data_IF_103238864719
#
_entry.id   IF_103238864719
#
_cell.length_a   1.000
_cell.length_b   1.000
_cell.length_c   1.000
_cell.angle_alpha   90.00
_cell.angle_beta   90.00
_cell.angle_gamma   90.00
#
_symmetry.space_group_name_H-M   'P 1'
#
loop_
_entity.id
_entity.type
_entity.pdbx_description
1 polymer ?
#
# COMPACT_ATOMS: atom_id res chain seq x y z
N UNK A 1 -4.86 16.64 -2.11
CA UNK A 1 -5.34 14.77 -2.14
C UNK A 1 -5.20 15.14 -0.06
N UNK A 2 -5.99 13.71 0.00
CA UNK A 2 -6.43 13.38 1.51
C UNK A 2 -5.97 12.29 1.97
N UNK A 3 -4.53 11.73 3.01
CA UNK A 3 -3.84 10.98 2.28
C UNK A 3 -4.35 9.84 3.85
N UNK A 4 -5.10 10.40 4.93
CA UNK A 4 -6.04 10.10 5.61
C UNK A 4 -7.13 8.73 5.18
N UNK A 5 -7.62 9.48 3.91
CA UNK A 5 -8.49 8.34 3.67
C UNK A 5 -8.18 7.19 3.33
N UNK A 6 -6.57 6.81 2.81
CA UNK A 6 -5.85 5.51 2.87
C UNK A 6 -5.97 4.77 3.60
N UNK A 7 -5.23 5.54 4.61
CA UNK A 7 -5.26 4.78 6.67
C UNK A 7 -6.35 4.34 6.89
N UNK A 8 -7.38 4.99 6.46
CA UNK A 8 -8.70 4.54 7.32
C UNK A 8 -9.39 3.75 6.57
N UNK A 9 -9.42 3.16 4.89
CA UNK A 9 -9.34 2.48 4.10
C UNK A 9 -8.73 0.62 4.74
N UNK A 10 -7.27 0.99 5.15
CA UNK A 10 -6.79 0.40 5.36
C UNK A 10 -6.97 -0.59 6.95
N UNK A 11 -7.89 0.49 7.79
CA UNK A 11 -8.53 0.28 9.04
C UNK A 11 -9.83 -1.05 8.86
N UNK A 12 -10.34 -0.09 7.31
CA UNK A 12 -11.44 -1.43 7.23
C UNK A 12 -11.60 -2.39 6.58
N UNK A 13 -10.46 -2.31 5.75
CA UNK A 13 -9.76 -3.86 4.87
C UNK A 13 -9.29 -4.99 5.82
N UNK A 14 -8.51 -4.36 7.21
CA UNK A 14 -8.22 -5.09 8.21
C UNK A 14 -8.96 -5.21 9.06
N UNK A 15 -10.26 -4.84 9.15
CA UNK A 15 -11.48 -5.34 10.22
C UNK A 15 -12.47 -6.46 9.16
N UNK A 16 -12.48 -6.19 7.65
CA UNK A 16 -12.33 -7.23 7.04
C UNK A 16 -11.89 -8.54 6.73
N UNK A 17 -11.07 -8.73 7.39
CA UNK A 17 -9.82 -9.62 7.35
C UNK A 17 -9.17 -9.55 6.39
N UNK A 18 -9.41 -8.68 5.22
CA UNK A 18 -8.59 -8.41 3.88
C UNK A 18 -7.40 -8.05 3.77
N UNK A 19 -6.40 -8.59 4.67
CA UNK A 19 -5.28 -8.44 4.73
C UNK A 19 -4.09 -8.04 4.03
N UNK A 20 -4.25 -8.52 2.88
CA UNK A 20 -3.64 -7.91 1.31
C UNK A 20 -3.95 -6.47 1.37
N UNK A 21 -5.01 -5.96 1.22
CA UNK A 21 -5.75 -4.90 0.80
C UNK A 21 -5.26 -3.91 1.95
N UNK A 22 -5.57 -4.21 3.31
CA UNK A 22 -4.66 -3.63 4.67
C UNK A 22 -3.42 -2.96 3.98
N UNK A 23 -2.46 -3.79 3.90
CA UNK A 23 -1.13 -3.60 3.59
C UNK A 23 -1.29 -2.80 2.10
N UNK A 24 -1.82 -2.88 1.38
CA UNK A 24 -2.19 -2.20 0.29
C UNK A 24 -1.83 -0.49 0.51
N UNK A 25 -3.15 -0.53 1.01
CA UNK A 25 -3.77 1.02 1.31
C UNK A 25 -2.74 1.84 2.24
N UNK A 26 -2.18 0.93 3.20
CA UNK A 26 -0.92 1.34 4.01
C UNK A 26 0.34 1.47 3.87
N UNK A 27 0.76 1.07 2.53
CA UNK A 27 1.38 1.13 1.74
C UNK A 27 1.10 3.02 0.61
N UNK A 28 0.32 2.75 0.35
CA UNK A 28 -0.20 4.00 -0.39
C UNK A 28 -0.02 5.35 0.63
N UNK A 29 -0.87 4.88 1.48
CA UNK A 29 -0.62 6.44 2.69
C UNK A 29 0.49 6.59 3.12
N UNK A 30 1.68 5.50 3.29
CA UNK A 30 3.01 6.21 3.97
C UNK A 30 3.67 6.54 2.67
N UNK A 31 3.95 6.09 1.51
CA UNK A 31 4.19 6.68 0.26
C UNK A 31 3.65 8.05 0.09
N UNK A 32 2.08 8.58 0.21
CA UNK A 32 2.14 9.80 -0.22
C UNK A 32 2.23 10.82 1.64
N UNK A 33 2.68 10.48 2.61
CA UNK A 33 3.52 11.05 3.47
C UNK A 33 5.09 10.93 3.28
N UNK A 34 5.84 10.65 2.27
CA UNK A 34 7.26 10.41 2.24
C UNK A 34 7.74 9.44 3.09
N UNK A 35 6.81 8.87 3.92
CA UNK A 35 7.77 7.51 4.70
C UNK A 35 8.31 6.40 4.43
N UNK A 36 8.70 6.31 2.89
CA UNK A 36 9.37 5.94 1.71
C UNK A 36 9.62 4.22 2.40
N UNK A 37 10.36 4.26 3.41
CA UNK A 37 10.91 2.69 3.80
C UNK A 37 9.58 1.74 4.37
N UNK A 38 9.14 2.81 5.23
CA UNK A 38 7.25 2.34 5.77
C UNK A 38 6.52 2.03 4.79
N UNK A 39 6.27 2.43 3.65
CA UNK A 39 5.61 2.36 2.24
C UNK A 39 5.86 0.77 1.35
N UNK A 40 7.34 1.05 1.19
CA UNK A 40 7.99 -0.46 0.63
C UNK A 40 7.24 -1.63 1.63
N UNK A 41 7.73 -1.53 2.61
CA UNK A 41 7.69 -2.85 3.48
C UNK A 41 5.97 -2.77 3.65
N UNK A 42 5.33 -2.04 3.54
CA UNK A 42 3.54 -2.60 3.66
C UNK A 42 3.04 -2.80 1.96
N UNK A 43 4.05 -2.74 0.80
CA UNK A 43 3.72 -2.95 -0.27
C UNK A 43 4.44 -4.24 -0.75
N UNK A 44 5.30 -4.54 -0.08
CA UNK A 44 6.12 -5.82 -0.58
C UNK A 44 4.73 -6.66 0.57
N UNK A 45 4.47 -6.14 1.77
CA UNK A 45 3.60 -7.39 2.49
C UNK A 45 2.34 -7.60 1.57
N UNK A 46 1.72 -6.75 1.01
CA UNK A 46 0.72 -6.55 0.28
C UNK A 46 0.75 -7.56 -0.72
N UNK A 47 1.48 -7.57 -1.95
CA UNK A 47 1.90 -8.43 -2.75
C UNK A 47 2.20 -9.79 -2.88
N UNK A 48 2.25 -10.52 -1.29
CA UNK A 48 1.90 -11.44 -0.85
C UNK A 48 0.51 -12.30 -0.70
N UNK A 49 -0.06 -11.14 -0.98
CA UNK A 49 -1.74 -11.58 -0.89
C UNK A 49 -2.70 -10.80 -1.70
N UNK A 50 -2.48 -9.74 -2.23
CA UNK A 50 -3.18 -9.11 -2.63
C UNK A 50 -3.99 -10.49 -4.45
N UNK A 51 -4.84 -10.43 -4.62
CA UNK A 51 -5.46 -11.12 -5.69
C UNK A 51 -5.96 -9.87 -6.62
N UNK A 52 -6.54 -9.16 -6.66
CA UNK A 52 -6.84 -8.12 -7.62
C UNK A 52 -5.82 -7.48 -8.50
N UNK A 53 -5.74 -8.03 -9.75
CA UNK A 53 -4.11 -8.32 -10.62
C UNK A 53 -4.06 -6.33 -10.44
N UNK A 54 -5.26 -5.55 -10.81
CA UNK A 54 -5.23 -4.29 -11.03
C UNK A 54 -4.64 -3.71 -9.55
N UNK A 55 -5.05 -4.26 -8.63
CA UNK A 55 -4.28 -3.66 -7.51
C UNK A 55 -2.53 -4.16 -7.01
N UNK A 56 -2.13 -5.63 -7.76
CA UNK A 56 -0.79 -6.18 -8.01
C UNK A 56 0.07 -5.14 -9.10
N UNK A 57 -0.64 -4.93 -9.88
CA UNK A 57 -0.13 -3.89 -10.96
C UNK A 57 0.57 -2.65 -10.25
N UNK A 58 -0.87 -1.62 -9.61
CA UNK A 58 -0.02 -0.71 -9.07
C UNK A 58 0.56 -0.67 -7.95
N UNK A 59 0.95 -1.63 -7.30
CA UNK A 59 1.41 -1.85 -6.20
C UNK A 59 2.96 -2.02 -6.69
N UNK A 60 3.53 -2.70 -7.84
CA UNK A 60 4.26 -3.16 -8.23
C UNK A 60 5.28 -1.89 -9.03
N UNK A 61 4.29 -0.53 -9.67
CA UNK A 61 4.20 0.53 -10.31
C UNK A 61 5.24 1.48 -8.88
N UNK A 62 4.25 1.57 -8.04
CA UNK A 62 4.37 2.27 -6.87
C UNK A 62 6.00 1.86 -6.39
N UNK A 63 5.89 0.38 -6.21
CA UNK A 63 8.01 -0.13 -5.92
C UNK A 63 8.79 0.53 -6.38
N UNK A 64 8.22 0.61 -7.99
CA UNK A 64 9.25 0.72 -8.58
C UNK A 64 9.59 2.32 -8.92
N UNK A 65 8.72 3.43 -8.59
CA UNK A 65 8.65 4.65 -8.27
C UNK A 65 9.67 5.01 -7.02
N UNK A 66 9.33 4.10 -5.73
CA UNK A 66 9.95 4.14 -4.43
C UNK A 66 11.82 3.88 -4.12
N UNK A 67 11.81 3.01 -5.36
CA UNK A 67 12.84 2.64 -5.16
C UNK A 67 14.05 3.98 -6.20
N UNK A 68 13.04 4.23 -7.24
CA UNK A 68 13.80 5.20 -7.85
C UNK A 68 14.19 6.73 -7.40
N UNK A 69 13.66 6.92 -6.44
CA UNK A 69 13.56 8.28 -5.13
C UNK A 69 14.70 8.37 -4.42
N UNK A 70 15.53 7.20 -4.33
CA UNK A 70 16.61 7.16 -3.83
C UNK A 70 17.91 7.52 -4.28
#
# INVERSE_FOLDING_TARGET
LYPKAYYNLANIMSLEKKTGESHYYLGVYYSKININKTARLHLNKALKKLKDKAKIKKTKQLLDQLKRGI
#
